data_IF_178193804849
#
_entry.id   IF_178193804849
#
_cell.length_a   1.000
_cell.length_b   1.000
_cell.length_c   1.000
_cell.angle_alpha   90.00
_cell.angle_beta   90.00
_cell.angle_gamma   90.00
#
_symmetry.space_group_name_H-M   'P 1'
#
loop_
_entity.id
_entity.type
_entity.pdbx_description
1 polymer ?
#
# COMPACT_ATOMS: atom_id res chain seq x y z
N UNK A 1 15.18 6.83 -9.95
CA UNK A 1 14.60 6.73 -8.32
C UNK A 1 14.03 5.84 -8.26
N UNK A 2 13.85 5.87 -6.75
CA UNK A 2 12.99 4.88 -6.08
C UNK A 2 11.61 4.44 -6.69
N UNK A 3 11.00 5.64 -7.41
CA UNK A 3 9.42 5.28 -7.45
C UNK A 3 9.81 4.92 -9.11
N UNK A 4 10.84 5.07 -10.03
CA UNK A 4 10.69 4.10 -11.28
C UNK A 4 10.80 3.29 -10.64
N UNK A 5 11.78 2.15 -9.70
CA UNK A 5 11.72 0.89 -9.62
C UNK A 5 10.57 0.15 -8.84
N UNK A 6 9.60 1.32 -8.18
CA UNK A 6 8.36 1.14 -7.20
C UNK A 6 7.30 0.70 -8.68
N UNK A 7 7.23 1.40 -9.43
CA UNK A 7 6.60 1.46 -10.71
C UNK A 7 7.27 0.51 -11.62
N UNK A 8 8.00 -0.03 -11.99
CA UNK A 8 8.74 -1.08 -12.65
C UNK A 8 8.24 -2.14 -12.07
N UNK A 9 8.33 -2.74 -10.83
CA UNK A 9 7.96 -3.53 -9.97
C UNK A 9 6.68 -3.84 -10.00
N UNK A 10 5.64 -2.91 -9.69
CA UNK A 10 4.35 -3.17 -9.63
C UNK A 10 3.93 -3.51 -11.52
N UNK A 11 4.45 -2.92 -12.16
CA UNK A 11 3.90 -3.11 -13.95
C UNK A 11 3.98 -4.73 -14.04
N UNK A 12 5.08 -5.23 -13.59
CA UNK A 12 5.29 -6.54 -13.22
C UNK A 12 4.54 -7.30 -13.05
N UNK A 13 4.36 -7.11 -11.65
CA UNK A 13 3.07 -7.96 -10.86
C UNK A 13 1.61 -7.98 -11.39
N UNK A 14 1.18 -6.95 -12.08
CA UNK A 14 0.13 -6.01 -12.08
C UNK A 14 -0.38 -6.60 -13.91
N UNK A 15 0.85 -6.69 -14.78
CA UNK A 15 0.34 -6.38 -16.24
C UNK A 15 0.01 -5.45 -16.57
N UNK A 16 0.73 -3.91 -15.79
CA UNK A 16 -0.03 -2.55 -16.24
C UNK A 16 0.93 -2.23 -17.00
N UNK A 17 0.18 -1.28 -17.87
CA UNK A 17 1.31 -0.31 -18.52
C UNK A 17 1.81 0.88 -17.87
N UNK A 18 3.26 0.67 -17.85
CA UNK A 18 4.06 1.70 -17.73
C UNK A 18 3.79 3.23 -17.95
N UNK A 19 3.30 3.34 -18.62
CA UNK A 19 2.82 4.80 -19.22
C UNK A 19 1.76 5.42 -18.37
N UNK A 20 0.91 4.26 -17.60
CA UNK A 20 -0.44 4.80 -16.57
C UNK A 20 0.06 4.70 -15.48
N UNK A 21 1.29 4.21 -15.11
CA UNK A 21 1.58 4.08 -13.60
C UNK A 21 2.40 5.56 -13.01
N UNK A 22 3.63 5.37 -14.18
CA UNK A 22 4.57 6.19 -13.72
C UNK A 22 4.12 7.32 -13.32
N UNK A 23 4.53 7.97 -12.59
CA UNK A 23 4.33 9.95 -11.92
C UNK A 23 5.44 10.59 -11.60
N UNK A 24 5.11 11.70 -11.51
CA UNK A 24 6.14 13.15 -11.41
C UNK A 24 7.71 12.45 -10.28
N UNK A 25 6.96 11.80 -9.31
CA UNK A 25 8.06 11.42 -8.12
C UNK A 25 8.05 12.22 -7.32
N UNK A 26 9.53 12.72 -7.19
CA UNK A 26 9.94 14.10 -6.66
C UNK A 26 9.91 15.69 -7.18
N UNK A 27 8.96 15.42 -8.47
CA UNK A 27 8.67 16.86 -9.06
C UNK A 27 8.97 16.57 -10.38
N UNK A 28 9.41 15.92 -11.54
CA UNK A 28 9.30 15.76 -12.87
C UNK A 28 7.92 16.15 -13.37
N UNK A 29 8.38 16.85 -14.73
CA UNK A 29 7.73 17.32 -15.89
C UNK A 29 7.43 15.97 -16.41
N UNK A 30 5.96 16.49 -17.35
CA UNK A 30 5.50 15.92 -18.17
C UNK A 30 6.36 14.65 -19.13
N UNK A 31 7.57 15.39 -20.08
CA UNK A 31 8.41 14.41 -21.01
C UNK A 31 9.48 13.44 -20.10
N UNK A 32 9.57 13.96 -18.21
CA UNK A 32 10.41 13.27 -18.04
C UNK A 32 9.69 11.90 -16.66
N UNK A 33 8.26 12.21 -17.00
CA UNK A 33 7.34 10.96 -16.82
C UNK A 33 7.07 10.31 -17.54
N UNK A 34 7.56 10.73 -19.14
CA UNK A 34 6.90 9.48 -20.51
C UNK A 34 8.40 8.95 -20.46
N UNK A 35 9.98 9.70 -20.17
CA UNK A 35 11.33 9.06 -20.30
C UNK A 35 10.84 8.14 -19.25
N UNK A 36 10.75 7.78 -18.02
CA UNK A 36 10.41 7.29 -17.17
C UNK A 36 9.74 6.21 -17.26
N UNK A 37 8.99 6.23 -18.11
CA UNK A 37 7.75 4.75 -18.44
C UNK A 37 8.49 3.93 -19.50
N UNK A 38 9.10 4.96 -20.69
CA UNK A 38 9.64 4.22 -21.87
C UNK A 38 11.12 3.45 -20.80
N UNK A 39 11.51 4.02 -20.00
CA UNK A 39 13.08 3.21 -19.22
C UNK A 39 12.16 1.97 -18.59
N UNK A 40 11.25 2.41 -17.82
CA UNK A 40 10.37 0.90 -17.80
C UNK A 40 10.22 -0.08 -18.49
N UNK A 41 9.64 0.31 -19.78
CA UNK A 41 9.44 -0.26 -20.66
C UNK A 41 10.58 -0.91 -21.40
N UNK A 42 11.68 -0.51 -21.62
CA UNK A 42 12.48 -1.44 -21.49
C UNK A 42 13.43 -2.04 -20.91
N UNK A 43 13.01 -1.92 -19.55
CA UNK A 43 13.23 -2.56 -18.47
C UNK A 43 12.92 -4.20 -18.39
N UNK A 44 11.36 -3.93 -18.68
CA UNK A 44 10.20 -4.80 -18.64
C UNK A 44 10.59 -6.07 -19.55
N UNK A 45 11.24 -5.45 -20.91
CA UNK A 45 11.36 -6.19 -21.92
C UNK A 45 12.49 -6.98 -21.96
N UNK A 46 13.69 -6.56 -21.12
CA UNK A 46 14.59 -7.08 -21.09
C UNK A 46 14.69 -8.87 -19.71
N UNK A 47 14.00 -8.48 -19.36
CA UNK A 47 13.46 -9.28 -17.88
C UNK A 47 12.55 -9.83 -18.04
N UNK A 48 12.63 -11.50 -18.38
CA UNK A 48 11.33 -12.29 -18.28
C UNK A 48 11.66 -13.15 -16.61
N UNK A 49 10.07 -12.94 -15.96
CA UNK A 49 10.36 -12.95 -14.33
C UNK A 49 8.89 -13.85 -13.99
N UNK A 50 8.34 -14.12 -15.39
CA UNK A 50 7.03 -14.78 -15.06
C UNK A 50 6.21 -14.75 -14.09
N UNK A 51 5.90 -13.35 -13.77
CA UNK A 51 5.85 -12.36 -12.37
C UNK A 51 6.10 -13.58 -11.17
N UNK A 52 6.79 -13.64 -10.90
CA UNK A 52 7.25 -14.27 -9.35
C UNK A 52 8.20 -12.82 -8.67
N UNK A 53 7.04 -12.71 -7.51
CA UNK A 53 8.14 -12.07 -6.72
C UNK A 53 9.23 -11.67 -6.87
N UNK A 54 10.22 -12.80 -6.52
CA UNK A 54 11.46 -12.76 -5.88
C UNK A 54 12.47 -12.74 -7.03
N UNK A 55 12.13 -12.79 -8.16
CA UNK A 55 12.44 -12.96 -9.98
C UNK A 55 12.12 -11.54 -9.87
N UNK A 56 11.01 -10.75 -9.74
CA UNK A 56 11.34 -9.06 -10.10
C UNK A 56 11.86 -8.38 -8.94
N UNK A 57 11.36 -8.77 -7.58
CA UNK A 57 12.51 -8.34 -6.54
C UNK A 57 13.69 -7.48 -6.94
N UNK A 58 14.58 -9.47 -7.68
CA UNK A 58 15.96 -8.78 -8.06
C UNK A 58 16.04 -8.14 -9.37
N UNK A 59 15.13 -8.07 -9.91
CA UNK A 59 15.11 -7.35 -11.37
C UNK A 59 15.19 -5.77 -11.33
N UNK A 60 13.82 -5.31 -10.97
CA UNK A 60 13.70 -4.04 -10.73
C UNK A 60 13.95 -3.18 -9.40
N UNK A 61 14.16 -4.31 -8.41
CA UNK A 61 13.86 -3.68 -7.14
C UNK A 61 14.78 -2.78 -6.48
N UNK A 62 14.93 -2.31 -5.15
CA UNK A 62 16.24 -1.56 -4.83
C UNK A 62 16.49 -2.67 -3.57
N UNK A 63 17.20 -1.89 -2.49
CA UNK A 63 18.04 -2.72 -0.81
C UNK A 63 16.68 -2.36 -0.55
N UNK A 64 16.47 -0.83 -0.48
CA UNK A 64 15.08 -0.52 0.33
C UNK A 64 13.61 -1.01 0.03
N UNK A 65 13.06 -1.59 -0.80
CA UNK A 65 12.15 -2.30 -1.35
C UNK A 65 12.35 -4.02 -0.91
N UNK A 66 13.62 -4.37 -1.03
CA UNK A 66 13.74 -5.73 -0.56
C UNK A 66 13.36 -5.61 0.92
N UNK A 67 14.28 -4.53 2.08
CA UNK A 67 14.36 -4.47 3.53
C UNK A 67 12.58 -4.45 3.55
N UNK A 68 12.00 -3.24 3.42
CA UNK A 68 10.64 -3.24 3.31
C UNK A 68 10.02 -4.60 3.19
N UNK A 69 10.13 -5.03 2.04
CA UNK A 69 9.71 -6.49 1.45
C UNK A 69 9.58 -7.49 2.77
N UNK A 70 10.50 -7.72 3.14
CA UNK A 70 11.43 -8.37 4.11
C UNK A 70 10.75 -8.33 5.77
N UNK A 71 10.60 -6.78 6.23
CA UNK A 71 10.10 -6.16 7.62
C UNK A 71 8.37 -6.44 7.03
N UNK A 72 7.86 -6.52 6.50
CA UNK A 72 6.13 -6.57 6.15
C UNK A 72 6.31 -8.29 6.87
N UNK A 73 7.11 -9.36 5.86
CA UNK A 73 6.73 -10.35 6.08
C UNK A 73 7.33 -11.09 7.49
N UNK A 74 7.80 -10.26 7.87
CA UNK A 74 8.86 -10.54 9.49
C UNK A 74 7.73 -10.08 10.23
N UNK A 75 7.02 -9.18 10.19
CA UNK A 75 5.82 -8.75 11.43
C UNK A 75 4.98 -9.66 10.88
N UNK A 76 4.87 -9.69 9.86
CA UNK A 76 3.14 -10.76 9.67
C UNK A 76 2.99 -12.09 10.19
N UNK A 77 4.82 -12.49 10.32
CA UNK A 77 5.25 -13.92 10.57
C UNK A 77 5.11 -13.38 12.46
N UNK A 78 5.21 -12.88 12.87
CA UNK A 78 5.10 -12.59 14.36
C UNK A 78 3.66 -12.01 14.54
N UNK A 79 3.07 -12.03 14.04
CA UNK A 79 1.22 -11.80 14.12
C UNK A 79 1.18 -9.70 14.69
N UNK A 80 2.44 -9.10 13.80
CA UNK A 80 2.68 -7.81 14.31
C UNK A 80 1.67 -7.31 13.17
N UNK A 81 0.58 -6.22 13.22
CA UNK A 81 0.25 -5.18 12.14
C UNK A 81 0.94 -4.81 11.53
N UNK A 82 1.28 -3.89 10.75
CA UNK A 82 2.43 -3.20 9.48
C UNK A 82 0.85 -2.04 9.31
N UNK A 83 1.79 -0.63 9.28
CA UNK A 83 1.14 0.28 8.79
C UNK A 83 1.59 0.58 7.15
N UNK A 84 1.00 0.42 6.22
CA UNK A 84 1.75 0.75 4.91
C UNK A 84 1.71 2.54 4.47
N UNK A 85 2.65 2.94 4.78
CA UNK A 85 2.56 4.31 4.06
C UNK A 85 2.27 4.83 2.72
N UNK A 86 2.58 4.94 1.75
CA UNK A 86 2.86 5.73 0.42
C UNK A 86 2.61 4.16 -0.61
N UNK A 87 3.27 5.15 -1.52
CA UNK A 87 3.40 4.32 -2.63
C UNK A 87 4.67 3.44 -3.06
N UNK A 88 5.96 3.64 -2.35
CA UNK A 88 6.42 2.79 -2.43
C UNK A 88 6.63 1.30 -1.74
N UNK A 89 6.14 1.78 -0.24
CA UNK A 89 6.18 0.36 1.14
C UNK A 89 4.61 -0.07 -0.01
N UNK A 90 3.73 0.60 -0.17
CA UNK A 90 2.96 -0.37 -0.58
C UNK A 90 3.14 -1.38 -1.51
N UNK A 91 3.94 -0.51 -3.00
CA UNK A 91 5.12 -1.85 -3.81
C UNK A 91 6.07 -2.55 -2.52
N UNK A 92 6.12 -2.80 -2.03
CA UNK A 92 6.36 -3.75 -0.51
C UNK A 92 5.68 -4.66 -0.11
N UNK A 93 4.76 -4.18 -0.21
CA UNK A 93 3.69 -4.82 0.35
C UNK A 93 2.94 -5.71 -0.52
N UNK A 94 3.00 -5.25 -1.82
CA UNK A 94 2.67 -5.97 -3.01
C UNK A 94 3.68 -7.13 -3.27
N UNK A 95 4.59 -7.10 -3.11
CA UNK A 95 5.81 -8.74 -3.51
C UNK A 95 5.27 -8.90 -1.99
N UNK A 96 5.49 -8.53 -1.14
CA UNK A 96 5.30 -9.96 0.32
C UNK A 96 3.84 -10.34 0.05
N UNK A 97 2.82 -9.75 -0.44
CA UNK A 97 1.65 -10.28 -0.48
C UNK A 97 1.69 -11.37 -1.47
N UNK A 98 1.91 -10.84 -2.84
CA UNK A 98 2.43 -11.97 -3.78
C UNK A 98 2.80 -13.40 -3.78
N UNK A 99 4.17 -13.09 -2.83
CA UNK A 99 5.07 -14.44 -2.46
C UNK A 99 4.09 -14.76 -1.40
N UNK A 100 3.20 -14.57 -0.12
CA UNK A 100 2.60 -14.99 0.59
C UNK A 100 0.99 -14.47 0.66
N UNK A 101 0.13 -14.57 0.33
CA UNK A 101 -0.96 -14.25 0.41
C UNK A 101 -1.37 -13.70 2.14
N UNK A 102 -1.42 -14.96 3.03
CA UNK A 102 -2.00 -14.77 4.01
C UNK A 102 -1.23 -13.43 5.23
N UNK A 103 0.04 -12.59 4.35
CA UNK A 103 0.41 -11.57 4.68
C UNK A 103 -0.46 -10.80 4.89
N UNK A 104 -1.77 -10.41 4.03
CA UNK A 104 -2.56 -9.31 3.24
C UNK A 104 -3.37 -8.59 5.06
N UNK A 105 -3.89 -9.87 5.44
CA UNK A 105 -4.56 -9.72 6.78
C UNK A 105 -3.61 -9.10 7.81
N UNK A 106 -2.71 -8.40 8.23
CA UNK A 106 -1.62 -7.81 8.87
C UNK A 106 -1.41 -6.49 8.20
N UNK A 107 -2.30 -6.01 7.13
CA UNK A 107 -1.96 -5.06 6.65
C UNK A 107 -2.60 -3.98 6.98
N UNK A 108 -2.37 -2.63 7.27
CA UNK A 108 -3.24 -1.55 7.50
C UNK A 108 -2.50 -0.72 6.17
N UNK A 109 -3.66 0.28 5.93
CA UNK A 109 -3.22 1.49 4.99
C UNK A 109 -3.26 2.33 5.59
N UNK A 110 -2.33 3.55 5.69
CA UNK A 110 -2.32 4.83 5.83
C UNK A 110 -3.21 5.88 5.28
N UNK A 111 -2.61 6.17 3.98
CA UNK A 111 -2.73 7.14 3.07
C UNK A 111 -3.00 6.25 1.54
N UNK A 112 -4.00 7.43 0.72
CA UNK A 112 -3.87 7.32 -0.50
C UNK A 112 -2.88 8.28 -1.15
N UNK A 113 -1.58 8.13 -1.11
CA UNK A 113 -0.49 8.73 -1.78
C UNK A 113 -0.96 9.76 -3.33
N UNK A 114 -0.38 10.86 -3.66
CA UNK A 114 -0.77 11.67 -5.00
C UNK A 114 -0.32 10.62 -6.31
N UNK A 115 0.53 9.61 -6.09
CA UNK A 115 1.44 9.47 -7.15
C UNK A 115 0.28 8.52 -7.54
N UNK A 116 0.26 8.31 -9.25
CA UNK A 116 -0.86 8.16 -10.09
C UNK A 116 -1.10 6.31 -10.03
N UNK A 117 0.34 5.75 -9.80
CA UNK A 117 -0.33 4.20 -9.81
C UNK A 117 -0.26 3.60 -8.50
N UNK A 118 -0.47 4.61 -7.62
CA UNK A 118 -0.94 4.17 -6.35
C UNK A 118 -2.15 3.34 -6.08
N UNK A 119 -3.52 4.03 -6.47
CA UNK A 119 -4.43 3.50 -7.12
C UNK A 119 -4.71 1.94 -6.75
N UNK A 120 -3.85 2.24 -8.10
CA UNK A 120 -4.02 0.51 -9.03
C UNK A 120 -3.46 -0.36 -8.08
N UNK A 121 -2.32 -0.38 -7.32
CA UNK A 121 -1.42 -1.14 -6.29
C UNK A 121 -2.72 -1.13 -4.91
N UNK A 122 -3.07 -0.46 -4.46
CA UNK A 122 -4.07 -0.14 -3.37
C UNK A 122 -5.62 -1.08 -3.93
N UNK A 123 -6.28 -0.94 -5.30
CA UNK A 123 -6.93 -2.41 -6.07
C UNK A 123 -6.33 -3.33 -5.72
N UNK A 124 -5.29 -3.51 -5.86
CA UNK A 124 -4.69 -5.41 -6.46
C UNK A 124 -4.56 -6.09 -4.89
N UNK A 125 -4.27 -5.11 -3.85
CA UNK A 125 -4.56 -5.21 -2.54
C UNK A 125 -5.73 -5.84 -1.88
N UNK A 126 -6.43 -4.74 -2.74
CA UNK A 126 -7.85 -4.64 -2.00
C UNK A 126 -8.15 -4.00 -0.95
N UNK A 127 -6.77 -3.28 -0.72
CA UNK A 127 -6.85 -1.85 0.27
C UNK A 127 -7.67 -1.03 0.53
N UNK A 128 -8.44 -0.23 1.19
CA UNK A 128 -8.61 0.94 1.66
C UNK A 128 -7.85 1.65 2.67
N UNK A 129 -7.02 2.65 2.33
CA UNK A 129 -6.40 3.78 2.36
C UNK A 129 -7.20 4.54 3.83
N UNK A 130 -6.74 4.63 4.94
CA UNK A 130 -7.56 5.53 6.55
C UNK A 130 -7.63 6.90 5.99
N UNK A 131 -6.54 7.83 5.29
CA UNK A 131 -6.55 8.84 4.77
C UNK A 131 -6.41 9.15 3.19
N UNK A 132 -6.81 10.54 2.73
CA UNK A 132 -6.64 11.14 1.47
C UNK A 132 -6.14 12.59 1.91
N UNK A 133 -5.22 12.56 1.65
CA UNK A 133 -4.56 14.33 1.81
C UNK A 133 -3.94 14.69 1.03
N UNK A 134 -3.60 14.22 -0.53
CA UNK A 134 -3.09 14.47 -1.49
C UNK A 134 -1.34 14.26 -1.02
N UNK A 135 -0.61 13.48 -0.04
CA UNK A 135 0.80 13.18 0.64
C UNK A 135 1.11 12.67 -0.42
N UNK A 136 2.75 12.71 -0.72
CA UNK A 136 3.60 12.15 -1.75
C UNK A 136 5.22 12.17 -1.23
N UNK A 137 5.49 12.52 0.13
CA UNK A 137 6.69 12.50 0.46
C UNK A 137 7.35 11.61 0.81
N UNK A 138 6.38 10.52 1.05
CA UNK A 138 7.04 9.19 1.54
C UNK A 138 7.25 9.29 3.17
N UNK A 139 8.85 8.79 3.13
CA UNK A 139 9.72 8.43 4.71
C UNK A 139 8.51 7.94 6.19
N UNK A 140 7.20 7.71 5.92
CA UNK A 140 6.54 7.04 6.83
C UNK A 140 5.67 8.24 7.36
N UNK A 141 6.03 9.26 6.49
CA UNK A 141 4.95 10.28 6.90
C UNK A 141 3.14 10.53 7.19
N UNK A 142 2.77 9.75 6.21
CA UNK A 142 1.04 9.26 6.20
C UNK A 142 1.44 8.27 7.34
N UNK A 143 1.97 7.03 7.31
CA UNK A 143 1.89 5.96 8.28
C UNK A 143 1.54 7.21 9.98
N UNK A 144 2.91 7.96 10.07
CA UNK A 144 2.41 8.76 11.30
C UNK A 144 1.46 9.47 11.65
N UNK A 145 0.94 10.21 10.47
CA UNK A 145 -0.28 11.27 10.25
C UNK A 145 -1.48 9.93 10.54
N UNK A 146 -1.09 9.03 10.52
CA UNK A 146 -2.59 7.64 10.51
C UNK A 146 -2.54 7.39 12.70
N UNK A 147 -1.47 7.50 12.75
CA UNK A 147 -1.00 6.47 14.08
C UNK A 147 -2.62 7.11 15.01
N UNK A 148 -2.76 8.80 15.22
CA UNK A 148 -3.62 9.07 16.05
C UNK A 148 -4.99 8.43 15.96
N UNK A 149 -5.45 8.26 14.58
CA UNK A 149 -6.60 7.68 14.44
C UNK A 149 -6.73 6.09 14.55
N UNK A 150 -5.74 5.84 14.34
CA UNK A 150 -5.92 4.27 15.16
C UNK A 150 -5.16 4.30 16.41
N UNK A 151 -5.16 4.83 17.56
CA UNK A 151 -5.14 5.27 18.64
C UNK A 151 -6.50 5.34 18.87
N UNK A 152 -7.12 6.81 18.77
CA UNK A 152 -8.53 6.39 18.86
C UNK A 152 -9.10 5.27 18.39
N UNK A 153 -9.02 4.56 17.94
CA UNK A 153 -10.07 3.14 17.24
C UNK A 153 -9.57 2.32 18.48
N UNK A 154 -8.69 2.43 19.06
CA UNK A 154 -8.66 1.71 20.22
C UNK A 154 -8.95 1.51 21.48
N UNK A 155 -9.03 3.17 21.66
CA UNK A 155 -9.72 3.50 23.10
C UNK A 155 -10.90 3.53 23.22
N UNK A 156 -11.61 4.01 21.75
CA UNK A 156 -12.75 3.63 21.49
C UNK A 156 -13.47 2.09 21.70
N UNK A 157 -12.47 1.70 20.97
CA UNK A 157 -13.24 -0.20 21.35
C UNK A 157 -12.87 -0.60 23.22
N UNK A 158 -11.58 0.17 23.62
CA UNK A 158 -11.42 -0.55 24.81
C UNK A 158 -12.05 0.11 26.11
N UNK A 159 -12.76 1.25 25.47
CA UNK A 159 -13.37 2.34 27.17
C UNK A 159 -14.77 2.75 26.64
N UNK A 160 -15.61 2.38 25.70
CA UNK A 160 -16.72 2.62 25.21
C UNK A 160 -17.63 1.92 26.27
N UNK A 161 -18.67 2.49 26.88
CA UNK A 161 -19.59 1.85 27.79
C UNK A 161 -20.31 1.22 26.52
N UNK A 162 -21.20 -0.13 27.19
CA UNK A 162 -21.79 -1.22 26.46
C UNK A 162 -23.05 -0.22 26.46
N UNK A 163 -23.79 -0.46 25.30
CA UNK A 163 -25.55 -0.02 25.34
C UNK A 163 -26.31 0.26 26.46
N UNK A 164 -26.15 -1.10 27.55
CA UNK A 164 -26.79 -1.62 29.24
C UNK A 164 -26.15 -0.44 29.89
N UNK A 165 -24.69 0.12 29.55
CA UNK A 165 -23.96 0.75 30.87
C UNK A 165 -24.30 2.49 30.30
N UNK A 166 -24.28 2.80 28.83
CA UNK A 166 -25.00 3.98 28.39
C UNK A 166 -26.63 4.30 28.53
N UNK A 167 -27.59 3.15 29.27
CA UNK A 167 -28.62 3.58 29.33
C UNK A 167 -29.05 3.63 28.34
N UNK A 168 -28.98 3.14 26.91
CA UNK A 168 -29.49 3.26 26.24
C UNK A 168 -30.57 1.48 25.60
N UNK A 169 -32.09 2.00 25.81
CA UNK A 169 -32.87 1.02 25.33
C UNK A 169 -32.94 0.53 23.77
N UNK A 170 -32.21 -1.28 23.67
CA UNK A 170 -32.73 -1.59 22.47
C UNK A 170 -34.59 -1.21 22.07
N UNK A 171 -34.22 -0.27 20.87
CA UNK A 171 -35.87 -0.42 20.22
C UNK A 171 -35.73 -1.06 19.24
N UNK A 172 -36.69 -2.34 20.59
CA UNK A 172 -37.22 -3.65 19.32
C UNK A 172 -38.45 -2.73 18.70
N UNK A 173 -37.97 -2.84 17.24
CA UNK A 173 -39.14 -2.87 16.11
C UNK A 173 -39.70 -3.91 16.25
N UNK A 174 -41.16 -3.38 17.08
CA UNK A 174 -42.49 -3.69 17.02
C UNK A 174 -43.10 -3.64 15.59
N UNK A 175 -42.80 -5.05 14.15
CA UNK A 175 -43.90 -5.20 13.46
C UNK A 175 -44.92 -5.85 14.07
N UNK A 176 -46.13 -4.90 14.01
CA UNK A 176 -47.09 -5.42 14.52
C UNK A 176 -48.16 -4.83 13.66
N UNK A 177 -49.27 -5.59 12.76
CA UNK A 177 -49.84 -5.37 11.44
C UNK A 177 -49.69 -6.35 10.13
#
# INVERSE_FOLDING_TARGET
GNTTSATAIACALMGKNPMKLAGPGTGLDLAGVRHKAEVIISALQRHDDDQDPMAVLRAFGGFEIAALAGAIAGCAARSIPVLIDGYIVSVAALIAVSQQPGIRPWLLFAHRSAEPGHQAILTALKAEPLLDLGMRLGEGSGAAAAIPLLRLACELHNGMASFADAGVSDKETSHDG
#
